data_IF_617498490017
#
_entry.id   IF_617498490017
#
_cell.length_a   1.000
_cell.length_b   1.000
_cell.length_c   1.000
_cell.angle_alpha   90.00
_cell.angle_beta   90.00
_cell.angle_gamma   90.00
#
_symmetry.space_group_name_H-M   'P 1'
#
loop_
_entity.id
_entity.type
_entity.pdbx_description
1 polymer ?
#
# COMPACT_ATOMS: atom_id res chain seq x y z
N UNK A 1 -21.81 -7.03 -1.87
CA UNK A 1 -20.16 -7.52 -1.15
C UNK A 1 -20.34 -7.17 0.33
N UNK A 2 -20.41 -8.46 1.51
CA UNK A 2 -19.83 -8.45 2.76
C UNK A 2 -19.25 -7.25 3.27
N UNK A 3 -19.72 -6.10 3.73
CA UNK A 3 -19.01 -4.62 4.41
C UNK A 3 -17.60 -5.61 5.22
N UNK A 4 -17.30 -6.79 5.31
CA UNK A 4 -16.26 -7.23 6.39
C UNK A 4 -14.92 -8.12 5.62
N UNK A 5 -14.94 -7.91 4.35
CA UNK A 5 -14.39 -8.32 3.27
C UNK A 5 -12.76 -7.39 3.94
N UNK A 6 -11.97 -7.27 5.14
CA UNK A 6 -10.63 -6.54 5.21
C UNK A 6 -9.78 -7.61 6.32
N UNK A 7 -8.23 -7.69 6.10
CA UNK A 7 -7.37 -8.19 6.67
C UNK A 7 -7.17 -8.05 8.09
N UNK A 8 -5.59 -8.39 8.57
CA UNK A 8 -5.24 -8.36 9.86
C UNK A 8 -4.85 -6.90 9.71
N UNK A 9 -4.28 -6.34 8.90
CA UNK A 9 -3.20 -5.21 8.92
C UNK A 9 -5.02 -3.65 9.18
N UNK A 10 -5.63 -3.74 8.14
CA UNK A 10 -6.89 -2.67 8.75
C UNK A 10 -7.70 -2.90 9.98
N UNK A 11 -7.87 -3.82 10.46
CA UNK A 11 -8.17 -4.51 11.56
C UNK A 11 -7.53 -3.92 12.78
N UNK A 12 -6.28 -3.63 12.41
CA UNK A 12 -5.41 -3.55 13.63
C UNK A 12 -5.46 -2.29 13.50
N UNK A 13 -5.45 -1.61 12.56
CA UNK A 13 -5.24 -0.02 12.26
C UNK A 13 -6.74 0.61 12.80
N UNK A 14 -7.78 0.02 11.99
CA UNK A 14 -9.17 0.67 12.70
C UNK A 14 -9.09 0.29 14.68
N UNK A 15 -8.51 -0.78 14.87
CA UNK A 15 -8.71 -1.14 16.28
C UNK A 15 -7.90 -0.02 17.07
N UNK A 16 -6.10 0.49 16.62
CA UNK A 16 -5.79 1.28 17.07
C UNK A 16 -6.24 3.12 17.29
N UNK A 17 -6.78 3.12 16.36
CA UNK A 17 -7.52 4.57 15.63
C UNK A 17 -8.61 4.51 16.60
N UNK A 18 -9.57 3.59 16.93
CA UNK A 18 -10.91 3.86 17.95
C UNK A 18 -10.57 4.05 19.43
N UNK A 19 -9.49 3.06 19.87
CA UNK A 19 -9.24 3.32 21.28
C UNK A 19 -8.66 4.64 21.22
N UNK A 20 -7.59 5.21 20.32
CA UNK A 20 -7.23 6.78 20.77
C UNK A 20 -8.49 7.60 20.68
N UNK A 21 -9.11 7.97 20.21
CA UNK A 21 -10.52 7.97 19.55
C UNK A 21 -11.58 7.77 20.99
N UNK A 22 -11.90 7.02 21.60
CA UNK A 22 -12.38 6.65 22.79
C UNK A 22 -11.91 7.11 24.19
N UNK A 23 -10.38 6.82 24.44
CA UNK A 23 -9.36 7.28 25.25
C UNK A 23 -9.38 9.46 24.97
N UNK A 24 -9.57 9.98 24.06
CA UNK A 24 -9.64 11.17 24.00
C UNK A 24 -11.11 11.69 24.32
N UNK A 25 -11.94 10.45 24.49
CA UNK A 25 -13.62 11.25 24.81
C UNK A 25 -13.40 11.07 26.33
N UNK A 26 -12.84 10.15 26.68
CA UNK A 26 -12.52 10.32 28.74
C UNK A 26 -11.80 11.09 29.22
N UNK A 27 -11.08 12.06 28.55
CA UNK A 27 -10.55 13.25 28.97
C UNK A 27 -9.06 12.45 29.26
N UNK A 28 -8.96 11.62 29.56
CA UNK A 28 -7.66 10.44 29.90
C UNK A 28 -6.32 10.85 29.30
N UNK A 29 -4.96 10.94 29.84
CA UNK A 29 -4.21 10.70 28.98
C UNK A 29 -3.60 9.46 28.78
N UNK A 30 -2.94 8.99 28.27
CA UNK A 30 -2.21 7.75 27.47
C UNK A 30 -1.67 7.25 28.87
N UNK A 31 -1.05 8.26 29.78
CA UNK A 31 0.11 7.66 31.19
C UNK A 31 -0.96 7.45 32.30
N UNK A 32 -2.14 8.10 32.20
CA UNK A 32 -2.87 7.91 33.02
C UNK A 32 -3.80 6.52 33.14
N UNK A 33 -4.21 6.24 31.91
CA UNK A 33 -4.72 5.09 31.95
C UNK A 33 -3.39 3.81 32.05
N UNK A 34 -2.66 4.08 31.87
CA UNK A 34 -1.40 3.14 31.97
C UNK A 34 -1.36 2.72 33.64
N UNK A 35 -1.34 4.09 34.56
CA UNK A 35 -1.09 3.71 35.82
C UNK A 35 -2.28 3.31 36.25
N UNK A 36 -3.75 3.52 35.91
CA UNK A 36 -5.14 2.60 36.41
C UNK A 36 -4.72 1.70 36.02
N UNK A 37 -4.52 0.86 35.29
CA UNK A 37 -4.36 -0.37 34.32
C UNK A 37 -2.77 -1.24 35.42
N UNK A 38 -2.12 -0.36 35.83
CA UNK A 38 -0.96 -1.29 36.29
C UNK A 38 0.14 -1.80 35.13
N UNK A 39 -0.43 -0.82 34.03
CA UNK A 39 0.71 -0.99 32.86
C UNK A 39 2.39 -0.72 33.05
N UNK A 40 3.14 -0.96 32.21
CA UNK A 40 4.25 0.23 32.00
C UNK A 40 3.74 1.34 31.06
N UNK A 41 4.49 2.62 31.23
CA UNK A 41 4.30 3.72 30.50
C UNK A 41 4.51 3.79 29.02
N UNK A 42 3.90 4.43 28.80
CA UNK A 42 3.95 4.49 27.26
C UNK A 42 2.97 3.04 26.58
N UNK A 43 2.48 2.00 27.00
CA UNK A 43 1.66 0.79 26.21
C UNK A 43 0.86 1.49 25.77
N UNK A 44 -0.06 2.09 26.29
CA UNK A 44 -1.37 2.85 25.80
C UNK A 44 -1.02 3.85 24.59
N UNK A 45 0.06 3.94 24.13
CA UNK A 45 0.45 5.59 22.90
C UNK A 45 0.91 4.37 22.21
N UNK A 46 1.88 3.12 22.61
CA UNK A 46 1.85 2.22 21.20
C UNK A 46 0.79 1.46 20.76
N UNK A 47 -0.43 0.92 21.52
CA UNK A 47 -1.65 0.65 20.82
C UNK A 47 -2.37 2.05 19.96
N UNK A 48 -2.22 3.06 20.65
CA UNK A 48 -3.04 4.21 19.66
C UNK A 48 -2.21 4.43 18.28
N UNK A 49 -0.82 4.50 18.74
CA UNK A 49 0.53 4.62 17.59
C UNK A 49 0.22 3.43 16.11
N UNK A 50 -0.38 2.13 16.49
CA UNK A 50 -0.47 0.92 15.73
C UNK A 50 0.72 0.44 16.08
N UNK A 51 1.54 0.75 17.06
CA UNK A 51 3.22 0.06 16.93
C UNK A 51 3.27 -1.20 18.44
N UNK A 52 2.35 -2.34 17.87
CA UNK A 52 1.82 -3.70 18.49
C UNK A 52 2.08 -4.58 16.88
N UNK A 53 2.25 -6.16 17.99
CA UNK A 53 2.79 -6.99 16.46
C UNK A 53 1.34 -7.48 17.08
N UNK A 54 0.46 -7.87 17.96
CA UNK A 54 -0.33 -8.76 18.67
C UNK A 54 -1.28 -8.19 19.64
N UNK A 55 -2.31 -8.22 19.22
CA UNK A 55 -3.18 -7.47 20.38
C UNK A 55 -3.26 -8.50 21.93
N UNK A 56 -2.96 -8.52 23.21
CA UNK A 56 -3.53 -9.51 23.93
C UNK A 56 -5.04 -9.08 24.24
N UNK A 57 -6.05 -10.20 24.33
CA UNK A 57 -7.11 -9.91 24.02
C UNK A 57 -7.82 -8.87 26.00
N UNK A 58 -7.39 -9.26 26.91
CA UNK A 58 -7.04 -9.08 28.07
C UNK A 58 -6.89 -7.59 27.87
N UNK A 59 -6.04 -7.21 27.22
CA UNK A 59 -5.68 -5.79 26.84
C UNK A 59 -6.70 -4.60 26.51
N UNK A 60 -7.14 -5.46 25.99
CA UNK A 60 -8.17 -4.60 24.84
C UNK A 60 -9.80 -4.61 25.91
N UNK A 61 -9.78 -5.41 26.23
CA UNK A 61 -10.91 -5.47 27.25
C UNK A 61 -10.94 -4.36 28.38
N UNK A 62 -9.53 -4.62 28.94
CA UNK A 62 -9.05 -3.42 29.97
C UNK A 62 -9.32 -2.39 29.76
N UNK A 63 -8.81 -1.70 28.42
CA UNK A 63 -9.19 -0.38 27.57
C UNK A 63 -11.05 -0.05 27.71
N UNK A 64 -11.59 -0.94 26.90
CA UNK A 64 -12.64 -0.96 26.56
C UNK A 64 -13.61 -0.44 28.21
N UNK A 65 -13.23 -1.24 29.26
CA UNK A 65 -13.66 -0.89 30.24
C UNK A 65 -13.27 0.34 31.02
N UNK A 66 -12.25 0.88 30.87
CA UNK A 66 -11.65 1.76 31.30
C UNK A 66 -12.46 3.32 30.59
N UNK A 67 -12.45 3.06 29.22
CA UNK A 67 -13.40 4.04 28.23
C UNK A 67 -14.85 3.77 28.41
N UNK A 68 -15.41 2.72 29.23
CA UNK A 68 -17.09 3.04 29.73
C UNK A 68 -17.76 2.86 28.28
N UNK A 69 -17.34 1.62 27.37
CA UNK A 69 -17.50 1.38 25.96
C UNK A 69 -18.75 0.29 26.23
N UNK A 70 -19.91 0.97 25.68
CA UNK A 70 -20.87 0.21 25.71
C UNK A 70 -21.29 -1.19 25.14
N UNK A 71 -21.89 -1.78 25.36
CA UNK A 71 -21.87 -3.48 24.87
C UNK A 71 -21.80 -3.67 23.31
N UNK A 72 -22.67 -3.21 22.55
CA UNK A 72 -23.04 -3.42 20.91
C UNK A 72 -21.33 -3.05 20.70
N UNK A 73 -20.69 -2.00 20.78
CA UNK A 73 -19.60 -1.02 20.42
C UNK A 73 -18.38 -1.98 21.01
N UNK A 74 -18.38 -2.80 22.07
CA UNK A 74 -17.53 -3.57 22.75
C UNK A 74 -17.56 -4.75 22.06
N UNK A 75 -18.26 -5.25 21.48
CA UNK A 75 -18.31 -6.50 20.84
C UNK A 75 -17.66 -6.60 19.46
N UNK A 76 -17.74 -5.60 19.11
CA UNK A 76 -17.07 -4.79 17.75
C UNK A 76 -16.10 -4.75 17.72
N UNK A 77 -15.67 -4.06 18.93
CA UNK A 77 -13.84 -3.89 18.96
C UNK A 77 -13.00 -4.87 19.08
N UNK A 78 -13.81 -5.87 20.31
CA UNK A 78 -13.16 -7.16 20.55
C UNK A 78 -13.37 -8.71 19.06
N UNK A 79 -14.34 -8.36 18.28
CA UNK A 79 -13.82 -8.78 16.99
C UNK A 79 -13.12 -8.37 15.73
N UNK A 80 -12.56 -6.65 15.75
CA UNK A 80 -11.54 -6.54 15.69
C UNK A 80 -10.30 -6.78 15.87
N UNK A 81 -10.30 -6.63 16.87
CA UNK A 81 -9.04 -7.15 18.18
C UNK A 81 -8.86 -8.55 17.92
N UNK A 82 -9.60 -9.43 18.04
CA UNK A 82 -9.88 -10.92 16.99
C UNK A 82 -8.68 -10.92 15.84
N UNK A 83 -10.04 -10.08 14.89
CA UNK A 83 -9.14 -9.82 13.43
C UNK A 83 -7.50 -9.45 13.21
N UNK A 84 -7.28 -8.75 14.00
CA UNK A 84 -5.60 -7.97 14.14
C UNK A 84 -5.02 -9.06 14.83
N UNK A 85 -5.57 -10.08 15.42
CA UNK A 85 -4.70 -11.18 15.54
C UNK A 85 -4.22 -12.15 14.55
N UNK A 86 -4.48 -12.16 13.61
CA UNK A 86 -4.38 -13.05 12.54
C UNK A 86 -2.94 -12.32 11.86
N UNK A 87 -2.17 -13.40 11.51
CA UNK A 87 -0.49 -13.19 11.03
C UNK A 87 -0.90 -13.50 9.49
N UNK A 88 -0.39 -11.74 8.81
CA UNK A 88 -0.71 -11.73 7.44
C UNK A 88 0.11 -12.58 7.26
N UNK A 89 0.43 -12.80 5.60
CA UNK A 89 1.53 -13.27 5.02
C UNK A 89 2.66 -12.80 4.80
N UNK A 90 2.42 -11.07 4.68
CA UNK A 90 3.77 -10.48 4.57
C UNK A 90 4.62 -10.62 6.06
N UNK A 91 4.08 -10.98 7.09
CA UNK A 91 5.20 -10.83 8.53
C UNK A 91 6.10 -12.07 8.17
N UNK A 92 5.96 -13.16 6.89
CA UNK A 92 6.87 -14.40 6.89
C UNK A 92 8.03 -13.33 6.24
N UNK A 93 8.05 -12.18 5.53
CA UNK A 93 8.97 -11.32 4.93
C UNK A 93 9.42 -10.15 5.85
N UNK A 94 9.68 -9.97 7.51
CA UNK A 94 9.52 -9.01 7.87
C UNK A 94 11.17 -8.64 7.87
N UNK A 95 12.04 -9.13 7.04
CA UNK A 95 13.11 -9.12 6.60
C UNK A 95 13.38 -8.01 5.47
N UNK A 96 11.86 -8.13 4.69
CA UNK A 96 11.86 -7.25 3.19
C UNK A 96 11.32 -6.32 3.77
N UNK A 97 10.15 -6.07 4.26
CA UNK A 97 9.39 -5.41 4.64
C UNK A 97 9.42 -4.60 6.27
N UNK A 98 10.24 -3.12 6.22
CA UNK A 98 10.09 -2.64 7.87
C UNK A 98 9.02 -2.56 8.03
N UNK A 99 8.05 -2.17 7.35
CA UNK A 99 6.27 -1.19 7.69
C UNK A 99 5.31 -2.23 7.30
N UNK A 100 4.08 -1.76 7.72
CA UNK A 100 2.68 -2.09 7.55
C UNK A 100 2.56 -1.77 5.99
N UNK A 101 3.08 -1.10 5.30
CA UNK A 101 3.04 -1.51 3.60
C UNK A 101 2.43 -2.23 2.96
N UNK A 102 2.76 -3.68 3.05
CA UNK A 102 2.42 -4.83 2.00
C UNK A 102 0.84 -4.72 2.55
N UNK A 103 1.03 -4.93 3.80
CA UNK A 103 -0.42 -5.44 4.40
C UNK A 103 -1.76 -4.25 4.06
N UNK A 104 -1.42 -2.96 4.00
CA UNK A 104 -2.08 -1.66 3.46
C UNK A 104 -2.86 -2.22 2.20
N UNK A 105 -1.51 -2.15 1.24
CA UNK A 105 -1.67 -2.49 -0.27
C UNK A 105 -2.45 -4.12 -0.22
N UNK A 106 -2.31 -4.76 0.20
CA UNK A 106 -3.43 -6.27 0.15
C UNK A 106 -4.75 -6.38 0.79
N UNK A 107 -5.14 -5.38 1.43
CA UNK A 107 -6.25 -4.83 1.89
C UNK A 107 -7.23 -4.04 1.47
N UNK A 108 -6.50 -2.77 1.01
CA UNK A 108 -7.07 -1.36 0.01
C UNK A 108 -8.24 -2.51 -1.51
N UNK A 109 -9.21 -1.05 -1.24
CA UNK A 109 -10.35 -1.42 -2.03
C UNK A 109 -9.82 -0.76 -3.76
N UNK A 110 -8.40 0.31 -3.45
CA UNK A 110 -8.22 1.01 -4.69
C UNK A 110 -6.94 1.31 -4.20
N UNK A 111 -5.76 1.21 -5.61
CA UNK A 111 -4.13 1.87 -5.16
C UNK A 111 -4.10 3.02 -6.32
N UNK A 112 -3.77 3.65 -6.32
CA UNK A 112 -3.42 4.65 -6.81
C UNK A 112 -1.62 5.07 -6.77
N UNK A 113 -0.87 4.62 -7.81
CA UNK A 113 0.39 4.46 -7.82
C UNK A 113 1.19 5.55 -9.01
N UNK A 114 1.68 6.64 -8.45
CA UNK A 114 2.52 7.22 -9.19
C UNK A 114 4.26 6.91 -8.95
N UNK A 115 4.53 6.94 -10.54
CA UNK A 115 6.71 6.34 -10.44
C UNK A 115 7.22 7.07 -11.43
N UNK A 116 7.68 7.92 -11.02
CA UNK A 116 8.06 8.70 -12.20
C UNK A 116 9.76 7.75 -12.78
N UNK A 117 9.95 7.06 -12.55
CA UNK A 117 11.43 6.25 -12.97
C UNK A 117 11.58 5.43 -13.05
N UNK A 118 10.89 4.46 -12.43
CA UNK A 118 10.74 2.85 -12.40
C UNK A 118 9.05 2.44 -12.89
N UNK A 119 8.95 1.34 -12.80
CA UNK A 119 8.03 0.53 -13.06
C UNK A 119 7.32 0.42 -11.61
N UNK A 120 6.04 0.34 -11.25
CA UNK A 120 5.26 -0.33 -9.94
C UNK A 120 5.29 -1.57 -9.77
N UNK A 121 6.29 -1.92 -8.75
CA UNK A 121 6.17 -3.47 -8.01
C UNK A 121 5.44 -4.37 -8.52
N UNK A 122 4.24 -3.78 -8.57
CA UNK A 122 2.80 -4.52 -9.15
C UNK A 122 2.72 -4.90 -10.62
N UNK A 123 3.47 -4.68 -11.36
CA UNK A 123 3.59 -4.41 -12.51
C UNK A 123 5.17 -4.53 -13.66
N UNK A 124 6.01 -5.29 -12.73
CA UNK A 124 7.06 -5.74 -12.58
C UNK A 124 7.36 -7.31 -13.11
N UNK A 125 7.92 -7.45 -14.45
CA UNK A 125 8.22 -8.81 -14.56
C UNK A 125 9.78 -9.64 -13.50
N UNK A 126 10.15 -11.19 -13.72
CA UNK A 126 10.93 -10.93 -12.74
C UNK A 126 12.06 -10.44 -13.12
N UNK A 127 12.57 -10.30 -14.90
CA UNK A 127 13.74 -9.30 -15.24
C UNK A 127 14.37 -8.35 -15.20
N UNK A 128 12.81 -7.36 -15.09
CA UNK A 128 12.87 -6.12 -14.45
C UNK A 128 13.32 -5.65 -13.11
N UNK A 129 13.09 -6.58 -12.50
CA UNK A 129 12.76 -6.84 -11.12
C UNK A 129 14.83 -7.04 -10.74
N UNK A 130 15.02 -8.08 -11.27
CA UNK A 130 16.27 -8.42 -11.53
C UNK A 130 17.44 -7.12 -12.11
N UNK A 131 17.07 -6.86 -13.11
CA UNK A 131 17.89 -6.12 -13.42
C UNK A 131 17.71 -4.75 -12.71
N UNK A 132 16.80 -4.31 -12.36
CA UNK A 132 17.29 -3.29 -11.20
C UNK A 132 17.74 -2.98 -10.08
N UNK A 133 17.88 -5.19 -9.27
CA UNK A 133 18.21 -5.19 -8.34
C UNK A 133 19.79 -5.47 -8.64
N UNK A 134 20.31 -5.66 -9.66
CA UNK A 134 21.19 -6.00 -10.08
C UNK A 134 22.73 -5.34 -9.54
N UNK A 135 22.63 -3.57 -9.44
CA UNK A 135 23.56 -2.91 -8.97
C UNK A 135 23.22 -2.63 -7.70
N UNK A 136 22.41 -2.40 -6.69
CA UNK A 136 22.12 -2.89 -5.66
C UNK A 136 23.47 -3.61 -4.74
N UNK A 137 23.62 -2.88 -3.70
CA UNK A 137 24.84 -3.70 -2.79
C UNK A 137 23.59 -4.53 -1.50
N UNK A 138 22.60 -4.95 -1.69
CA UNK A 138 22.04 -5.84 -0.72
C UNK A 138 22.64 -7.73 -1.43
N UNK A 139 22.25 -8.63 -0.63
CA UNK A 139 22.99 -9.65 -0.68
C UNK A 139 22.28 -11.06 -1.93
N UNK A 140 22.71 -11.34 -2.28
CA UNK A 140 21.81 -12.89 -2.89
C UNK A 140 20.82 -12.94 -2.93
N UNK A 141 20.68 -13.49 -1.48
CA UNK A 141 19.65 -14.33 -0.54
C UNK A 141 18.49 -13.10 -0.17
N UNK A 142 18.92 -11.86 -0.07
CA UNK A 142 18.03 -10.59 0.25
C UNK A 142 17.12 -10.46 -1.22
N UNK A 143 17.92 -10.82 -2.20
CA UNK A 143 17.43 -9.99 -3.37
C UNK A 143 16.50 -11.48 -3.67
N UNK A 144 16.86 -12.41 -3.71
CA UNK A 144 15.69 -13.70 -4.17
C UNK A 144 14.33 -13.66 -3.01
N UNK A 145 14.32 -13.49 -1.60
CA UNK A 145 13.58 -13.10 -0.90
C UNK A 145 12.51 -11.80 -1.36
N UNK A 146 13.08 -11.17 -1.53
CA UNK A 146 12.74 -9.64 -2.26
C UNK A 146 11.70 -9.96 -3.50
N UNK A 147 12.16 -11.04 -4.29
CA UNK A 147 11.44 -10.90 -5.58
C UNK A 147 10.09 -11.76 -5.18
N UNK A 148 10.51 -13.53 -4.20
CA UNK A 148 9.24 -14.09 -3.53
C UNK A 148 8.14 -12.84 -3.46
N UNK A 149 8.50 -12.07 -2.35
CA UNK A 149 7.77 -11.42 -1.34
C UNK A 149 7.28 -10.33 -3.09
N UNK A 150 7.21 -10.03 -3.46
CA UNK A 150 7.30 -8.88 -4.82
C UNK A 150 6.06 -9.83 -5.67
N UNK A 151 6.50 -11.15 -6.04
CA UNK A 151 5.64 -12.10 -6.72
C UNK A 151 4.27 -12.38 -5.70
N UNK A 152 4.55 -12.79 -4.54
CA UNK A 152 3.38 -12.58 -3.63
C UNK A 152 2.04 -11.24 -3.27
N UNK A 153 2.73 -10.12 -3.66
CA UNK A 153 2.16 -8.96 -3.66
C UNK A 153 1.49 -9.01 -5.00
N UNK A 154 2.21 -8.80 -5.63
CA UNK A 154 1.45 -9.42 -7.19
C UNK A 154 0.07 -10.17 -7.13
N UNK A 155 -0.15 -11.28 -6.36
CA UNK A 155 -1.55 -12.02 -6.68
C UNK A 155 -2.28 -11.52 -6.19
N UNK A 156 -2.45 -10.04 -5.97
CA UNK A 156 -3.35 -9.43 -5.26
C UNK A 156 -4.69 -8.38 -6.56
N UNK A 157 -3.84 -8.67 -8.01
CA UNK A 157 -4.76 -8.06 -8.80
C UNK A 157 -5.04 -9.65 -9.75
N UNK A 158 -5.02 -10.83 -9.31
CA UNK A 158 -5.58 -11.99 -9.93
C UNK A 158 -6.57 -12.70 -8.61
N UNK A 159 -6.73 -12.08 -7.75
CA UNK A 159 -7.97 -12.62 -6.74
C UNK A 159 -9.45 -13.05 -7.60
N UNK A 160 -10.03 -13.98 -7.45
CA UNK A 160 -11.08 -14.18 -7.99
C UNK A 160 -12.07 -14.47 -6.73
N UNK A 161 -12.18 -13.85 -5.27
CA UNK A 161 -13.20 -13.92 -4.03
C UNK A 161 -13.06 -12.35 -4.23
N UNK A 162 -13.55 -11.61 -5.06
CA UNK A 162 -14.10 -10.39 -5.28
C UNK A 162 -13.60 -9.40 -4.06
N UNK A 163 -12.10 -9.51 -3.66
CA UNK A 163 -11.60 -8.64 -2.78
C UNK A 163 -10.34 -8.12 -4.09
N UNK A 164 -10.25 -8.67 -5.01
CA UNK A 164 -9.36 -7.57 -5.92
C UNK A 164 -9.63 -6.45 -5.82
N UNK A 165 -8.27 -5.58 -6.10
CA UNK A 165 -8.13 -3.87 -5.75
C UNK A 165 -8.08 -3.74 -7.48
N UNK A 166 -9.13 -2.14 -7.63
CA UNK A 166 -8.88 -1.70 -8.75
C UNK A 166 -7.26 -0.97 -9.16
N UNK A 167 -6.33 -0.96 -9.65
CA UNK A 167 -5.10 -0.42 -9.90
C UNK A 167 -5.25 0.23 -10.61
N UNK A 168 -4.83 1.92 -10.19
CA UNK A 168 -4.62 3.30 -11.38
C UNK A 168 -3.34 3.38 -11.17
N UNK A 169 -2.72 3.45 -12.08
CA UNK A 169 -1.12 3.08 -12.09
C UNK A 169 -0.55 4.33 -13.31
N UNK A 170 0.13 5.43 -12.89
CA UNK A 170 0.48 6.47 -13.61
C UNK A 170 2.02 6.50 -13.53
N UNK A 171 3.03 6.51 -14.86
CA UNK A 171 4.13 6.42 -14.84
C UNK A 171 4.56 7.29 -15.93
N UNK A 172 5.61 7.65 -16.09
CA UNK A 172 6.28 8.45 -16.74
C UNK A 172 6.64 7.71 -17.78
N UNK A 173 7.08 8.10 -19.41
CA UNK A 173 7.50 7.82 -20.27
C UNK A 173 9.19 7.11 -20.33
N UNK A 174 9.80 7.93 -19.07
CA UNK A 174 11.38 7.76 -18.49
C UNK A 174 11.40 6.28 -18.24
N UNK A 175 10.55 5.47 -17.38
CA UNK A 175 10.45 4.50 -17.21
C UNK A 175 10.68 3.36 -18.00
N UNK A 176 9.87 3.71 -19.11
CA UNK A 176 9.92 2.69 -20.24
C UNK A 176 11.15 2.81 -21.21
N UNK A 177 11.75 4.47 -21.03
CA UNK A 177 13.12 4.75 -21.75
C UNK A 177 14.11 3.62 -21.19
N UNK A 178 14.12 3.96 -20.52
CA UNK A 178 15.85 3.31 -19.61
C UNK A 178 16.32 1.76 -20.17
N UNK A 179 17.50 1.88 -20.26
CA UNK A 179 18.15 0.61 -21.13
C UNK A 179 18.51 -0.37 -19.87
N UNK A 180 17.88 -1.61 -19.81
CA UNK A 180 18.30 -2.27 -18.61
C UNK A 180 18.00 -3.89 -19.02
N UNK A 181 18.70 -5.09 -18.79
CA UNK A 181 18.56 -6.13 -19.35
C UNK A 181 18.80 -6.33 -20.87
N UNK A 182 18.50 -7.24 -21.44
CA UNK A 182 18.52 -7.12 -22.56
C UNK A 182 17.14 -6.51 -23.52
N UNK A 183 17.30 -6.79 -24.82
CA UNK A 183 16.35 -6.00 -25.66
C UNK A 183 15.45 -7.02 -25.84
N UNK A 184 15.22 -8.57 -25.07
CA UNK A 184 13.95 -9.40 -25.49
C UNK A 184 13.49 -9.28 -24.05
N UNK A 185 14.09 -8.75 -23.22
CA UNK A 185 13.77 -8.87 -21.28
C UNK A 185 13.21 -7.70 -21.36
N UNK A 186 13.43 -6.85 -21.85
CA UNK A 186 12.09 -5.08 -21.77
C UNK A 186 10.90 -5.34 -22.99
N UNK A 187 10.96 -6.37 -24.53
CA UNK A 187 10.29 -6.30 -24.81
C UNK A 187 9.11 -7.17 -24.46
N UNK A 188 9.43 -7.84 -23.33
CA UNK A 188 8.45 -9.02 -22.20
C UNK A 188 7.73 -8.02 -20.79
N UNK A 189 9.13 -6.88 -20.64
CA UNK A 189 8.38 -6.73 -20.16
C UNK A 189 7.26 -5.08 -20.19
N UNK A 190 7.59 -4.95 -21.17
CA UNK A 190 5.97 -3.72 -22.64
C UNK A 190 4.99 -5.09 -23.30
N UNK A 191 5.09 -6.07 -23.06
CA UNK A 191 3.94 -6.93 -23.59
C UNK A 191 3.13 -7.44 -22.71
N UNK A 192 3.96 -7.16 -21.63
CA UNK A 192 3.04 -7.74 -19.91
C UNK A 192 2.70 -6.87 -19.48
N UNK A 193 2.78 -4.99 -19.97
CA UNK A 193 2.47 -4.16 -19.42
C UNK A 193 1.03 -4.01 -20.51
N UNK A 194 1.22 -4.32 -21.72
CA UNK A 194 -0.03 -4.57 -22.65
C UNK A 194 -1.42 -5.89 -21.90
N UNK A 195 -0.33 -6.66 -21.00
CA UNK A 195 -1.53 -7.46 -20.98
C UNK A 195 -2.60 -7.02 -19.90
N UNK A 196 -1.44 -6.59 -19.27
CA UNK A 196 -2.42 -6.32 -17.85
C UNK A 196 -3.26 -4.80 -17.90
N UNK A 197 -2.83 -4.05 -19.03
CA UNK A 197 -3.36 -2.69 -19.25
C UNK A 197 -5.14 -3.06 -19.99
N UNK A 198 -5.70 -4.16 -20.16
CA UNK A 198 -6.34 -4.91 -20.90
C UNK A 198 -7.43 -5.51 -19.67
N UNK A 199 -6.88 -5.54 -18.43
CA UNK A 199 -7.38 -6.33 -17.04
C UNK A 199 -8.54 -5.05 -16.75
N UNK A 200 -9.62 -5.20 -16.44
CA UNK A 200 -11.17 -4.29 -15.76
C UNK A 200 -10.37 -4.13 -14.89
N UNK A 201 -9.44 -4.51 -14.05
CA UNK A 201 -9.17 -4.04 -12.35
C UNK A 201 -7.85 -2.70 -12.69
N UNK A 202 -7.33 -3.08 -14.09
CA UNK A 202 -5.98 -2.46 -14.31
C UNK A 202 -6.35 -0.99 -15.16
N UNK A 203 -5.88 -0.02 -14.49
CA UNK A 203 -6.18 1.38 -15.56
C UNK A 203 -4.35 1.81 -15.17
N UNK A 204 -3.81 1.88 -16.51
CA UNK A 204 -2.42 1.95 -16.93
C UNK A 204 -2.28 3.30 -17.66
N UNK A 205 -1.66 4.79 -16.87
CA UNK A 205 -1.76 5.68 -17.63
C UNK A 205 -0.26 6.07 -18.34
N UNK A 206 0.27 6.92 -19.33
CA UNK A 206 1.84 7.47 -19.50
C UNK A 206 1.79 8.55 -19.35
N UNK A 207 2.67 9.80 -18.66
CA UNK A 207 2.78 10.35 -19.07
C UNK A 207 4.18 10.70 -20.07
N UNK A 208 4.25 11.44 -21.53
CA UNK A 208 4.74 11.11 -21.80
C UNK A 208 5.95 12.76 -22.41
N UNK A 209 7.09 12.92 -22.66
CA UNK A 209 8.56 13.62 -22.70
C UNK A 209 7.49 14.69 -23.74
N UNK A 210 6.79 14.28 -24.57
CA UNK A 210 6.50 14.86 -25.62
C UNK A 210 4.80 15.97 -25.02
N UNK A 211 4.38 15.28 -24.23
CA UNK A 211 3.53 16.19 -23.33
C UNK A 211 3.75 17.62 -22.41
N UNK A 212 5.35 17.11 -21.77
CA UNK A 212 6.13 18.56 -21.13
C UNK A 212 6.41 17.75 -20.20
N UNK A 213 6.81 18.26 -19.00
CA UNK A 213 7.17 18.03 -17.65
C UNK A 213 6.26 17.04 -16.64
N UNK A 214 6.33 16.44 -16.09
CA UNK A 214 5.39 15.65 -15.29
C UNK A 214 4.27 16.98 -14.47
N UNK A 215 3.06 16.93 -14.62
CA UNK A 215 2.07 17.44 -13.97
C UNK A 215 1.67 16.94 -12.66
N UNK A 216 1.69 17.77 -11.43
CA UNK A 216 1.23 16.97 -10.14
C UNK A 216 1.43 16.36 -9.90
N UNK A 217 2.67 15.41 -9.94
CA UNK A 217 3.30 14.90 -9.00
C UNK A 217 4.81 14.56 -9.75
N UNK A 218 5.87 14.39 -8.33
CA UNK A 218 7.20 14.13 -9.06
C UNK A 218 8.41 13.06 -8.32
N UNK A 219 7.51 12.31 -6.83
CA UNK A 219 8.13 11.66 -6.47
C UNK A 219 7.20 10.28 -6.07
N UNK A 220 7.49 9.46 -6.15
CA UNK A 220 6.95 7.70 -6.10
C UNK A 220 5.98 8.24 -5.23
N UNK A 221 4.77 7.62 -4.99
CA UNK A 221 3.41 7.54 -4.35
C UNK A 221 3.10 6.84 -4.87
N UNK A 222 2.25 6.06 -3.27
CA UNK A 222 1.06 5.14 -3.35
C UNK A 222 0.29 5.58 -2.58
N UNK A 223 -0.92 5.45 -2.88
CA UNK A 223 -2.43 6.12 -2.43
C UNK A 223 -3.28 4.76 -1.87
N UNK A 224 -3.41 4.38 -0.65
CA UNK A 224 -4.52 3.25 -0.61
C UNK A 224 -5.66 3.76 0.17
N UNK A 225 -7.06 3.51 -1.10
CA UNK A 225 -8.44 3.80 -0.47
C UNK A 225 -8.90 2.43 -0.09
N UNK A 226 -8.76 2.29 1.48
CA UNK A 226 -9.18 1.22 2.33
C UNK A 226 -10.75 1.28 2.26
N UNK A 227 -11.10 -0.27 2.85
CA UNK A 227 -12.84 -0.27 2.92
C UNK A 227 -13.63 0.41 3.60
N UNK A 228 -14.60 0.42 3.46
CA UNK A 228 -15.64 1.08 4.29
C UNK A 228 -15.58 3.02 4.62
N UNK A 229 -15.07 3.41 3.42
CA UNK A 229 -15.24 5.01 3.88
C UNK A 229 -13.59 5.53 4.66
N UNK A 230 -13.20 4.62 4.98
CA UNK A 230 -12.05 5.11 5.64
C UNK A 230 -10.95 5.98 4.97
N UNK A 231 -10.08 6.91 5.85
CA UNK A 231 -9.21 7.58 4.99
C UNK A 231 -8.20 7.05 4.31
N UNK A 232 -8.37 7.24 3.44
CA UNK A 232 -6.83 6.66 1.97
C UNK A 232 -5.63 7.03 2.91
N UNK A 233 -4.57 6.34 3.08
CA UNK A 233 -3.07 5.95 3.52
C UNK A 233 -2.27 6.72 1.66
N UNK A 234 -1.34 7.32 2.47
CA UNK A 234 -0.64 7.73 1.61
C UNK A 234 0.86 7.52 1.74
N UNK A 235 1.86 6.91 1.08
CA UNK A 235 3.30 6.18 1.13
C UNK A 235 3.81 6.89 0.54
N UNK A 236 4.70 7.70 0.62
CA UNK A 236 5.69 8.38 -0.21
C UNK A 236 7.20 6.91 -0.16
N UNK A 237 7.46 6.48 -0.94
CA UNK A 237 8.78 5.78 -1.43
C UNK A 237 10.17 6.92 -1.58
N UNK A 238 11.11 6.35 -1.36
CA UNK A 238 12.60 7.07 -1.29
C UNK A 238 13.46 5.67 -1.33
N UNK A 239 14.61 6.59 -2.11
CA UNK A 239 15.96 5.42 -1.53
C UNK A 239 16.01 4.52 -0.49
N UNK A 240 15.35 4.96 0.60
CA UNK A 240 16.16 4.56 1.88
C UNK A 240 14.74 4.17 2.77
N UNK A 241 13.76 4.49 2.41
CA UNK A 241 12.48 4.41 3.35
C UNK A 241 11.36 4.74 2.34
N UNK A 242 10.23 4.02 2.64
CA UNK A 242 8.80 4.28 2.76
C UNK A 242 8.57 5.00 3.95
N UNK A 243 7.72 5.94 3.96
CA UNK A 243 7.18 6.93 4.54
C UNK A 243 5.49 7.03 4.72
N UNK A 244 4.88 7.03 5.27
CA UNK A 244 3.62 6.94 6.01
C UNK A 244 3.40 8.91 5.60
N UNK A 245 2.63 9.28 5.19
CA UNK A 245 1.81 10.44 5.28
C UNK A 245 0.87 10.74 6.15
N UNK A 246 1.03 11.18 7.05
CA UNK A 246 0.32 11.42 8.74
C UNK A 246 -1.24 12.58 8.81
N UNK A 247 -0.80 13.38 8.10
CA UNK A 247 -1.75 14.60 7.74
C UNK A 247 -2.90 14.64 6.72
N UNK A 248 -3.93 14.26 7.52
CA UNK A 248 -5.23 14.65 6.29
C UNK A 248 -5.18 15.79 5.32
N UNK A 249 -4.63 16.82 5.75
CA UNK A 249 -4.67 17.74 4.76
C UNK A 249 -3.47 17.49 3.46
N UNK A 250 -2.21 16.69 4.41
CA UNK A 250 -1.39 16.18 3.24
C UNK A 250 -2.02 14.95 2.35
N UNK A 251 -2.57 14.17 2.97
CA UNK A 251 -2.85 13.09 2.25
C UNK A 251 -4.26 13.85 1.29
N UNK A 252 -5.08 14.82 1.12
CA UNK A 252 -6.10 14.99 0.55
C UNK A 252 -5.25 15.92 -0.80
N UNK A 253 -4.17 16.74 -0.22
CA UNK A 253 -3.39 17.35 -1.46
C UNK A 253 -2.98 16.37 -1.81
N UNK A 254 -2.16 15.15 -1.73
CA UNK A 254 -1.37 13.88 -2.41
C UNK A 254 -3.01 13.45 -3.27
N UNK A 255 -3.90 13.76 -3.46
CA UNK A 255 -4.73 12.67 -3.83
C UNK A 255 -5.32 14.00 -5.05
N UNK A 256 -5.65 14.98 -4.89
CA UNK A 256 -5.76 16.17 -5.51
C UNK A 256 -4.44 16.05 -6.83
N UNK A 257 -3.51 16.01 -6.23
CA UNK A 257 -2.20 15.76 -7.28
C UNK A 257 -2.62 14.47 -7.79
N UNK A 258 -2.27 13.11 -7.82
CA UNK A 258 -2.31 12.31 -8.40
C UNK A 258 -3.86 12.91 -9.71
N UNK A 259 -4.84 13.05 -9.31
CA UNK A 259 -5.66 13.23 -10.12
C UNK A 259 -5.39 14.20 -11.67
N UNK A 260 -4.71 15.28 -11.10
CA UNK A 260 -4.28 15.92 -12.24
C UNK A 260 -3.20 15.24 -13.02
N UNK A 261 -2.03 14.42 -12.10
CA UNK A 261 -1.49 13.66 -12.97
C UNK A 261 -1.93 12.80 -13.70
N UNK A 262 -3.05 12.03 -13.23
CA UNK A 262 -3.81 11.62 -13.84
C UNK A 262 -4.41 11.66 -15.20
N UNK A 263 -5.07 12.94 -15.10
CA UNK A 263 -5.69 13.83 -16.28
C UNK A 263 -4.38 14.49 -17.42
N UNK A 264 -3.72 14.58 -16.61
CA UNK A 264 -2.20 14.78 -17.87
C UNK A 264 -2.06 13.78 -18.29
N UNK A 265 -2.20 12.70 -18.36
CA UNK A 265 -1.57 11.25 -18.92
C UNK A 265 -2.32 11.00 -20.14
N UNK A 266 -1.78 10.18 -20.99
CA UNK A 266 -2.77 9.02 -21.91
C UNK A 266 -3.88 8.87 -21.47
N UNK A 267 -4.64 8.50 -22.22
CA UNK A 267 -6.36 8.06 -22.02
C UNK A 267 -5.73 6.53 -21.70
N UNK A 268 -6.26 5.28 -20.93
CA UNK A 268 -5.63 3.95 -20.59
C UNK A 268 -6.30 2.97 -22.10
N UNK A 269 -6.97 3.44 -23.22
CA UNK A 269 -6.66 2.83 -24.81
C UNK A 269 -5.49 3.74 -25.71
N UNK A 270 -5.14 4.73 -25.46
CA UNK A 270 -4.38 5.39 -26.10
C UNK A 270 -2.71 4.95 -25.23
N UNK A 271 -2.73 4.17 -24.11
CA UNK A 271 -1.97 4.34 -22.85
C UNK A 271 -1.34 2.50 -24.00
N UNK A 272 -2.19 1.62 -24.39
CA UNK A 272 -2.54 0.05 -24.80
C UNK A 272 -1.59 0.28 -26.12
N UNK A 273 -2.40 1.62 -26.97
CA UNK A 273 -1.66 1.72 -27.98
C UNK A 273 -0.23 2.33 -28.63
N UNK A 274 0.23 2.73 -27.29
CA UNK A 274 1.37 3.25 -27.16
C UNK A 274 2.83 2.21 -26.97
N UNK A 275 2.24 1.31 -25.92
CA UNK A 275 3.02 0.49 -25.75
C UNK A 275 3.10 -0.81 -26.24
N UNK A 276 1.57 -0.94 -27.17
CA UNK A 276 1.90 -1.73 -28.42
C UNK A 276 3.30 -1.34 -29.24
N UNK A 277 3.34 0.09 -29.77
CA UNK A 277 4.16 0.93 -30.77
C UNK A 277 5.85 0.62 -30.30
N UNK A 278 5.88 0.49 -28.94
CA UNK A 278 7.18 0.60 -28.27
C UNK A 278 7.18 -1.11 -28.21
N UNK A 279 6.67 -2.06 -28.16
CA UNK A 279 6.55 -3.10 -28.27
C UNK A 279 7.48 -4.23 -29.77
N UNK A 280 7.16 -3.33 -30.78
CA UNK A 280 7.27 -3.03 -32.20
C UNK A 280 8.58 -2.62 -32.46
N UNK A 281 9.14 -1.67 -31.93
CA UNK A 281 10.24 -0.55 -31.86
C UNK A 281 11.53 -1.71 -31.02
N UNK A 282 11.16 -2.75 -30.11
CA UNK A 282 11.88 -3.44 -29.47
C UNK A 282 11.92 -4.93 -30.05
N UNK A 283 11.54 -5.03 -31.46
CA UNK A 283 11.63 -6.28 -32.07
C UNK A 283 13.45 -6.58 -32.54
#
# INVERSE_FOLDING_TARGET
MSDDAYGATIAKYRLARRLAELRRGTQHTANHVCDMLNWGRGKVGRFEANQWKRPEMSDIRDLLRIYDVGAAERDELEDLAVRARARPWWRDYADIFENEFPGFENDAVRIRVFMPLLLPGLLQTTDYFEAVMRHGSRPPAWRRRSLEARLRRQEILDRSDGSTPVLTAVITEASLMYRWGTKVDRREQVDHLVELSRRPNVELRIQRFADGPPVGMHSMVNIFDLPQGEQSLVYLETDYAIEEVSSTDSVNSYIQSFARASDSSLEPADTTAYLIQLAEQLE
#
